data_IF_533648405784
#
_entry.id   IF_533648405784
#
_cell.length_a   1.000
_cell.length_b   1.000
_cell.length_c   1.000
_cell.angle_alpha   90.00
_cell.angle_beta   90.00
_cell.angle_gamma   90.00
#
_symmetry.space_group_name_H-M   'P 1'
#
loop_
_entity.id
_entity.type
_entity.pdbx_description
1 polymer ?
#
# COMPACT_ATOMS: atom_id res chain seq x y z
N UNK A 1 8.90 -26.45 -18.84
CA UNK A 1 8.11 -25.97 -17.65
C UNK A 1 7.48 -24.53 -17.82
N UNK A 2 6.27 -24.95 -17.74
CA UNK A 2 5.18 -23.59 -18.15
C UNK A 2 4.40 -23.26 -17.34
N UNK A 3 5.02 -22.62 -16.36
CA UNK A 3 4.49 -21.75 -15.41
C UNK A 3 2.90 -21.04 -15.53
N UNK A 4 2.19 -21.10 -15.41
CA UNK A 4 0.63 -20.66 -15.19
C UNK A 4 0.47 -19.46 -13.78
N UNK A 5 0.16 -18.34 -14.46
CA UNK A 5 -0.45 -17.16 -13.37
C UNK A 5 -1.58 -18.05 -12.81
N UNK A 6 -1.53 -17.98 -11.47
CA UNK A 6 -3.26 -18.56 -11.03
C UNK A 6 -3.74 -17.25 -10.29
N UNK A 7 -3.45 -16.52 -10.14
CA UNK A 7 -3.89 -15.21 -9.02
C UNK A 7 -3.03 -13.30 -9.22
N UNK A 8 -4.12 -12.77 -9.30
CA UNK A 8 -2.48 -10.99 -9.83
C UNK A 8 -4.13 -10.15 -9.24
N UNK A 9 -2.98 -9.08 -8.71
CA UNK A 9 -3.82 -8.24 -8.43
C UNK A 9 -2.92 -6.58 -8.93
N UNK A 10 -4.01 -5.83 -9.18
CA UNK A 10 -3.10 -5.08 -10.01
C UNK A 10 -3.62 -3.31 -8.91
N UNK A 11 -2.73 -2.63 -8.96
CA UNK A 11 -2.65 -1.30 -7.44
C UNK A 11 -2.52 0.02 -8.76
N UNK A 12 -3.57 0.79 -8.55
CA UNK A 12 -3.48 2.22 -10.06
C UNK A 12 -2.63 1.96 -10.90
N UNK A 13 -2.75 3.07 -11.17
CA UNK A 13 -2.30 3.60 -12.40
C UNK A 13 -0.67 3.92 -12.75
N UNK A 14 -0.05 3.95 -14.31
CA UNK A 14 0.89 4.71 -14.24
C UNK A 14 1.17 5.42 -13.51
N UNK A 15 2.15 5.69 -12.64
CA UNK A 15 2.86 6.52 -11.51
C UNK A 15 2.65 6.34 -10.02
N UNK A 16 1.89 5.07 -10.15
CA UNK A 16 1.77 4.11 -8.45
C UNK A 16 3.51 4.07 -8.36
N UNK A 17 3.35 4.00 -6.83
CA UNK A 17 4.99 3.47 -6.89
C UNK A 17 4.79 2.89 -5.15
N UNK A 18 6.22 2.47 -5.07
CA UNK A 18 6.26 1.79 -3.46
C UNK A 18 7.87 1.88 -3.17
N UNK A 19 8.15 1.86 -1.54
CA UNK A 19 9.03 2.09 -1.07
C UNK A 19 9.88 0.92 -1.31
N UNK A 20 9.21 -0.52 -1.27
CA UNK A 20 10.00 -1.42 -1.82
C UNK A 20 10.94 -1.11 -2.89
N UNK A 21 10.64 -0.80 -3.87
CA UNK A 21 11.74 -0.41 -5.52
C UNK A 21 12.57 -0.25 -5.21
N UNK A 22 13.25 0.94 -3.83
CA UNK A 22 14.75 1.45 -3.27
C UNK A 22 15.18 0.65 -2.20
N UNK A 23 14.09 -0.05 -1.79
CA UNK A 23 14.58 -0.52 -0.46
C UNK A 23 13.30 -1.81 0.10
N UNK A 24 14.23 -2.82 0.17
CA UNK A 24 13.34 -4.26 -0.01
C UNK A 24 12.84 -4.82 1.81
N UNK A 25 13.40 -4.07 2.74
CA UNK A 25 13.07 -4.10 3.64
C UNK A 25 11.97 -3.69 4.53
N UNK A 26 11.42 -2.77 3.20
CA UNK A 26 9.60 -2.02 3.53
C UNK A 26 8.73 -3.22 3.19
N UNK A 27 9.08 -4.11 2.18
CA UNK A 27 8.25 -5.48 2.17
C UNK A 27 8.17 -6.14 3.77
N UNK A 28 6.81 -5.97 3.78
CA UNK A 28 6.59 -7.50 4.77
C UNK A 28 6.20 -8.33 4.66
N UNK A 29 6.52 -9.67 4.41
CA UNK A 29 6.29 -10.83 4.05
C UNK A 29 6.18 -12.14 5.13
N UNK A 30 5.05 -12.59 5.63
CA UNK A 30 5.33 -14.33 6.02
C UNK A 30 4.47 -15.22 5.89
N UNK A 31 4.91 -16.35 5.23
CA UNK A 31 4.43 -17.27 4.87
C UNK A 31 3.56 -18.29 5.88
N UNK A 32 4.05 -18.26 6.82
CA UNK A 32 3.00 -18.56 8.00
C UNK A 32 1.60 -18.40 8.44
N UNK A 33 2.01 -17.12 8.11
CA UNK A 33 0.54 -16.12 8.28
C UNK A 33 -0.22 -15.65 7.10
N UNK A 34 0.18 -16.16 5.62
CA UNK A 34 -0.36 -15.94 4.94
C UNK A 34 -0.07 -14.26 4.70
N UNK A 35 0.88 -13.63 4.97
CA UNK A 35 0.27 -12.13 5.27
C UNK A 35 1.95 -11.58 3.75
N UNK A 36 1.17 -10.40 3.46
CA UNK A 36 1.99 -9.52 2.85
C UNK A 36 1.49 -8.14 3.05
N UNK A 37 2.82 -7.26 3.01
CA UNK A 37 2.31 -5.43 3.43
C UNK A 37 3.37 -5.05 2.88
N UNK A 38 2.33 -4.32 1.71
CA UNK A 38 3.17 -3.34 0.68
C UNK A 38 2.86 -1.77 0.94
N UNK A 39 3.74 -0.80 1.74
CA UNK A 39 3.52 0.29 1.22
C UNK A 39 3.46 0.65 -0.29
N UNK A 40 2.49 1.54 -0.33
CA UNK A 40 2.19 2.07 -1.56
C UNK A 40 1.92 3.36 -1.80
N UNK A 41 2.12 4.61 -2.90
CA UNK A 41 1.64 5.76 -3.14
C UNK A 41 1.04 5.21 -4.58
N UNK A 42 -0.27 5.58 -4.69
CA UNK A 42 -1.47 5.17 -5.72
C UNK A 42 -1.68 6.20 -6.43
N UNK A 43 -1.73 6.18 -7.68
CA UNK A 43 -2.07 6.65 -8.57
C UNK A 43 -2.75 6.30 -9.40
N UNK A 44 -3.62 7.37 -9.91
CA UNK A 44 -5.05 7.36 -10.92
C UNK A 44 -5.25 7.63 -12.08
N UNK A 45 -5.71 7.35 -13.13
CA UNK A 45 -5.64 7.97 -13.94
C UNK A 45 -7.25 8.41 -14.12
N UNK A 46 -7.76 9.77 -14.66
CA UNK A 46 -9.12 9.47 -14.82
C UNK A 46 -9.68 9.49 -16.74
N UNK A 47 -9.67 8.14 -16.78
CA UNK A 47 -9.98 8.07 -17.90
C UNK A 47 -11.37 8.46 -18.76
N UNK A 48 -12.11 9.51 -18.15
CA UNK A 48 -13.10 10.66 -18.83
C UNK A 48 -12.69 11.46 -19.34
N UNK A 49 -11.36 11.65 -19.62
CA UNK A 49 -10.41 12.85 -20.10
C UNK A 49 -9.90 12.90 -21.00
N UNK A 50 -9.66 11.14 -21.69
CA UNK A 50 -9.22 10.96 -22.80
C UNK A 50 -10.11 9.76 -23.26
N UNK A 51 -11.13 10.18 -24.10
CA UNK A 51 -11.99 9.31 -24.91
C UNK A 51 -11.42 8.84 -25.65
N UNK A 52 -10.67 9.03 -26.73
CA UNK A 52 -10.08 8.11 -27.53
C UNK A 52 -8.50 7.25 -27.37
N UNK A 53 -8.59 6.83 -25.89
CA UNK A 53 -7.63 6.01 -25.18
C UNK A 53 -6.34 7.05 -24.34
N UNK A 54 -6.24 6.74 -22.94
CA UNK A 54 -5.24 6.99 -22.03
C UNK A 54 -3.71 6.76 -23.05
N UNK A 55 -3.07 8.15 -23.15
CA UNK A 55 -1.80 7.80 -24.07
C UNK A 55 -0.75 7.35 -23.01
N UNK A 56 0.55 7.07 -23.95
CA UNK A 56 1.54 5.99 -22.99
C UNK A 56 2.28 6.98 -22.25
N UNK A 57 2.42 7.99 -22.67
CA UNK A 57 3.09 9.27 -21.59
C UNK A 57 2.39 9.85 -20.81
N UNK A 58 1.18 9.75 -20.49
CA UNK A 58 -0.22 10.40 -19.35
C UNK A 58 0.50 9.78 -17.60
N UNK A 59 0.86 10.21 -16.60
CA UNK A 59 0.37 9.38 -15.40
C UNK A 59 -0.80 9.76 -15.02
N UNK A 60 -0.74 9.19 -13.82
CA UNK A 60 -1.90 9.37 -12.88
C UNK A 60 -1.54 10.57 -11.93
N UNK A 61 -2.38 10.48 -11.36
CA UNK A 61 -2.26 11.81 -9.87
C UNK A 61 -2.61 11.34 -8.66
N UNK A 62 -1.55 11.44 -7.54
CA UNK A 62 -1.60 10.33 -6.45
C UNK A 62 -3.28 11.11 -5.85
N UNK A 63 -3.83 9.50 -5.24
CA UNK A 63 -4.71 9.60 -4.86
C UNK A 63 -4.82 8.94 -3.45
N UNK A 64 -4.23 7.93 -2.89
CA UNK A 64 -4.15 7.54 -1.67
C UNK A 64 -2.45 7.43 -1.41
N UNK A 65 -2.12 7.35 0.18
CA UNK A 65 -1.05 6.29 0.34
C UNK A 65 -1.25 5.95 1.46
N UNK A 66 -0.40 4.97 2.15
CA UNK A 66 -0.03 4.03 3.05
C UNK A 66 0.57 2.28 3.24
N UNK A 67 -0.16 1.57 3.52
CA UNK A 67 0.08 0.28 3.39
C UNK A 67 -1.14 -0.73 2.74
N UNK A 68 -0.95 -1.23 1.70
CA UNK A 68 -2.07 -2.56 1.73
C UNK A 68 -1.43 -3.57 2.51
N UNK A 69 -2.87 -4.27 2.95
CA UNK A 69 -1.80 -5.42 3.41
C UNK A 69 -2.80 -6.61 2.83
N UNK A 70 -2.09 -7.52 2.57
CA UNK A 70 -2.69 -8.98 1.95
C UNK A 70 -2.89 -10.70 2.25
N UNK A 71 -3.65 -10.97 2.67
CA UNK A 71 -3.63 -12.55 2.42
C UNK A 71 -3.03 -12.56 1.46
N UNK A 72 -2.00 -13.81 1.60
CA UNK A 72 -1.44 -14.81 -0.03
C UNK A 72 -1.54 -16.01 0.24
N UNK A 73 -2.51 -16.82 -0.43
CA UNK A 73 -2.23 -18.45 -0.06
C UNK A 73 -2.08 -18.74 -1.52
N UNK A 74 -2.46 -20.70 -1.73
CA UNK A 74 -2.17 -21.09 -3.09
C UNK A 74 -3.54 -20.96 -3.60
N UNK A 75 -4.54 -21.41 -2.47
CA UNK A 75 -5.60 -21.87 -2.60
C UNK A 75 -7.08 -20.37 -2.85
N UNK A 76 -6.77 -19.40 -2.10
CA UNK A 76 -7.05 -18.39 -2.34
C UNK A 76 -7.04 -17.25 -3.56
N UNK A 77 -5.34 -17.10 -3.06
CA UNK A 77 -4.61 -15.88 -4.61
C UNK A 77 -3.84 -14.97 -3.48
N UNK A 78 -4.22 -13.98 -4.02
CA UNK A 78 -3.58 -12.27 -3.59
C UNK A 78 -5.39 -11.91 -3.29
N UNK A 79 -5.22 -11.62 -1.89
CA UNK A 79 -6.80 -11.08 -1.29
C UNK A 79 -6.25 -9.94 -0.34
N UNK A 80 -6.41 -8.53 -0.75
CA UNK A 80 -6.92 -7.42 0.04
C UNK A 80 -7.67 -7.72 0.74
N UNK A 81 -7.02 -7.61 2.19
CA UNK A 81 -7.48 -7.49 3.97
C UNK A 81 -7.94 -6.21 4.16
N UNK A 82 -7.08 -5.50 3.28
CA UNK A 82 -7.61 -3.97 3.88
C UNK A 82 -6.09 -2.96 3.87
N UNK A 83 -6.36 -1.68 4.47
CA UNK A 83 -5.76 -0.54 4.08
C UNK A 83 -5.47 0.06 4.84
N UNK A 84 -3.86 0.30 5.25
CA UNK A 84 -3.35 1.25 6.81
C UNK A 84 -3.01 2.76 6.13
N UNK A 85 -3.52 3.79 6.26
CA UNK A 85 -2.68 5.26 6.04
C UNK A 85 -2.88 5.91 7.48
N UNK A 86 -1.42 6.88 7.02
CA UNK A 86 -0.86 7.88 8.51
C UNK A 86 -1.54 9.12 8.23
N UNK A 87 -2.50 9.35 7.28
CA UNK A 87 -2.55 10.60 6.91
C UNK A 87 -4.39 10.61 7.21
N UNK A 88 -4.20 11.76 8.65
CA UNK A 88 -5.79 11.81 9.33
C UNK A 88 -6.97 12.52 8.09
N UNK A 89 -6.25 13.84 7.77
CA UNK A 89 -7.38 14.28 6.72
C UNK A 89 -6.88 14.32 5.47
N UNK A 90 -7.52 13.89 4.66
CA UNK A 90 -7.06 13.93 3.39
C UNK A 90 -7.49 15.10 2.40
N UNK A 91 -6.51 15.89 3.08
CA UNK A 91 -6.49 17.04 2.22
C UNK A 91 -5.40 17.10 1.10
N UNK A 92 -6.13 17.48 -0.26
CA UNK A 92 -5.78 17.00 -1.52
C UNK A 92 -3.60 17.41 -1.51
N UNK A 93 -3.69 18.33 -0.42
CA UNK A 93 -1.98 18.63 -0.56
C UNK A 93 -0.97 17.81 -0.17
N UNK A 94 -1.66 16.91 1.00
CA UNK A 94 -0.95 15.95 1.53
C UNK A 94 -0.72 14.65 0.54
N UNK A 95 -1.57 14.11 -0.23
CA UNK A 95 -1.69 13.26 -1.09
C UNK A 95 -0.89 13.39 -2.73
N UNK A 96 -0.49 14.77 -3.00
CA UNK A 96 -0.50 15.21 -3.97
C UNK A 96 1.55 15.36 -4.25
N UNK A 97 1.50 15.44 -3.02
CA UNK A 97 3.19 15.24 -2.99
C UNK A 97 3.53 13.60 -3.28
N UNK A 98 4.57 13.50 -3.93
CA UNK A 98 5.16 12.34 -3.86
C UNK A 98 6.46 12.16 -2.87
N UNK A 99 6.59 13.05 -1.80
CA UNK A 99 7.35 12.96 -0.82
C UNK A 99 6.34 13.95 0.20
N UNK A 100 5.43 12.43 1.15
CA UNK A 100 4.92 13.22 2.72
C UNK A 100 5.54 12.38 3.25
N UNK A 101 5.47 13.15 4.91
CA UNK A 101 6.27 12.69 6.04
C UNK A 101 5.49 11.56 6.54
N UNK A 102 4.08 11.55 6.34
CA UNK A 102 3.29 10.82 6.35
C UNK A 102 2.97 9.13 5.25
N UNK A 103 4.01 9.09 4.49
CA UNK A 103 4.18 8.17 3.85
C UNK A 103 4.86 6.91 4.77
N UNK A 104 3.85 5.65 4.47
CA UNK A 104 4.00 4.75 5.28
C UNK A 104 5.71 4.01 4.20
N UNK A 105 6.98 4.00 5.56
CA UNK A 105 8.14 3.57 4.49
C UNK A 105 8.53 1.83 5.47
N UNK A 106 7.74 1.70 6.21
CA UNK A 106 7.81 0.02 7.07
C UNK A 106 6.69 -0.16 7.25
N UNK A 107 6.47 -1.96 6.81
CA UNK A 107 5.63 -2.23 8.16
C UNK A 107 6.35 -3.53 9.09
N UNK A 108 6.20 -3.55 10.15
CA UNK A 108 6.74 -5.19 10.81
C UNK A 108 5.54 -5.36 11.66
N UNK A 109 5.64 -6.33 12.53
CA UNK A 109 4.70 -7.18 13.48
C UNK A 109 5.61 -7.64 14.86
N UNK A 110 4.93 -7.60 15.62
CA UNK A 110 5.36 -8.44 17.06
C UNK A 110 4.16 -8.93 17.96
N UNK A 111 4.00 -10.23 17.70
CA UNK A 111 2.92 -10.95 18.42
C UNK A 111 1.96 -10.78 17.23
N UNK A 112 0.74 -10.17 18.06
CA UNK A 112 -0.52 -9.72 17.02
C UNK A 112 -0.64 -8.40 16.52
N UNK A 113 0.40 -7.75 16.73
CA UNK A 113 0.00 -6.13 16.30
C UNK A 113 0.89 -6.05 14.97
N UNK A 114 0.39 -5.72 14.26
CA UNK A 114 1.19 -5.02 12.68
C UNK A 114 1.02 -3.55 13.23
N UNK A 115 2.57 -3.19 12.86
CA UNK A 115 3.25 -1.92 12.99
C UNK A 115 3.25 -0.83 11.82
N UNK A 116 2.97 -0.23 11.14
CA UNK A 116 3.06 0.63 10.23
C UNK A 116 4.04 2.00 10.70
N UNK A 117 5.14 2.15 9.80
CA UNK A 117 6.38 3.74 10.41
C UNK A 117 6.06 4.81 9.10
N UNK A 118 5.87 5.90 9.64
CA UNK A 118 6.65 7.01 8.73
C UNK A 118 7.30 7.83 9.52
N UNK A 119 7.30 8.92 8.88
CA UNK A 119 8.77 9.94 9.78
C UNK A 119 7.59 10.71 10.68
N UNK A 120 6.40 10.70 10.28
CA UNK A 120 5.29 10.94 11.75
C UNK A 120 4.58 10.24 12.42
N UNK A 121 4.72 9.48 12.29
CA UNK A 121 4.07 8.52 13.23
C UNK A 121 4.42 7.30 13.16
N UNK A 122 4.01 6.18 13.96
CA UNK A 122 4.23 4.70 14.30
C UNK A 122 2.51 4.78 14.49
N UNK A 123 2.28 3.60 13.70
CA UNK A 123 0.40 2.80 13.91
C UNK A 123 0.42 1.70 14.17
N UNK A 124 -0.69 1.10 14.91
CA UNK A 124 -0.48 -0.08 15.63
C UNK A 124 -1.90 -0.48 15.29
N UNK A 125 -2.07 -1.10 14.93
CA UNK A 125 -3.30 -2.11 13.63
C UNK A 125 -3.17 -3.94 14.49
N UNK A 126 -4.68 -4.04 15.22
CA UNK A 126 -4.60 -6.15 14.95
C UNK A 126 -4.27 -6.27 13.81
N UNK A 127 -3.96 -7.53 13.95
CA UNK A 127 -3.33 -8.24 12.71
C UNK A 127 -4.60 -8.78 12.26
N UNK A 128 -5.86 -9.04 13.09
CA UNK A 128 -6.51 -9.93 12.86
C UNK A 128 -7.76 -9.05 12.00
N UNK A 129 -7.88 -7.83 12.51
CA UNK A 129 -8.97 -6.75 12.22
C UNK A 129 -8.82 -5.84 11.52
N UNK A 130 -7.31 -5.23 11.33
CA UNK A 130 -6.75 -4.10 10.93
C UNK A 130 -7.40 -3.11 11.82
N UNK A 131 -8.02 -3.24 12.85
CA UNK A 131 -8.44 -1.84 13.83
C UNK A 131 -6.99 -1.57 14.57
N UNK A 132 -7.63 0.20 14.58
CA UNK A 132 -6.52 1.12 15.09
C UNK A 132 -6.36 0.74 16.58
N UNK A 133 -5.03 -0.01 16.79
CA UNK A 133 -5.13 -0.16 18.53
C UNK A 133 -4.78 0.83 18.91
N UNK A 134 -4.24 2.10 18.65
CA UNK A 134 -3.48 3.29 19.08
C UNK A 134 -2.11 3.90 18.32
N UNK A 135 -1.87 5.10 18.22
CA UNK A 135 -0.65 5.84 17.36
C UNK A 135 0.33 6.29 18.33
N UNK A 136 1.50 6.70 17.74
CA UNK A 136 2.60 7.31 18.28
C UNK A 136 2.86 8.52 17.26
N UNK A 137 3.27 9.54 17.87
CA UNK A 137 3.64 10.71 16.97
C UNK A 137 5.22 11.05 17.37
N UNK A 138 5.78 11.37 16.08
CA UNK A 138 7.37 11.60 16.04
C UNK A 138 7.57 13.01 15.79
#
# INVERSE_FOLDING_TARGET
KNPKEISKYVIGDRGTETPVLYDHKALLFDKNRNLLVIPVLVAEINEEEYPEGVPPYVHGEYVWQGAYVFNISLEEGIVLRGKITHIENETTSTIHYWYSPYMVKRALYIGNILYTISDKKIKMNSLDTLEEINEIKL
#
